data_IF_928988004572
#
_entry.id   IF_928988004572
#
_cell.length_a   1.000
_cell.length_b   1.000
_cell.length_c   1.000
_cell.angle_alpha   90.00
_cell.angle_beta   90.00
_cell.angle_gamma   90.00
#
_symmetry.space_group_name_H-M   'P 1'
#
loop_
_entity.id
_entity.type
_entity.pdbx_description
1 polymer ?
#
# COMPACT_ATOMS: atom_id res chain seq x y z
N UNK A 1 13.63 -10.95 -2.79
CA UNK A 1 14.05 -12.24 -3.86
C UNK A 1 15.18 -12.30 -4.54
N UNK A 2 16.26 -11.30 -4.12
CA UNK A 2 17.66 -11.63 -4.46
C UNK A 2 18.34 -12.11 -3.58
N UNK A 3 17.70 -11.61 -1.96
CA UNK A 3 18.77 -12.74 -1.07
C UNK A 3 18.06 -14.09 -0.79
N UNK A 4 16.54 -14.36 -1.47
CA UNK A 4 16.17 -15.73 -2.15
C UNK A 4 16.83 -16.17 -3.34
N UNK A 5 17.72 -15.88 -3.62
CA UNK A 5 18.70 -16.28 -4.30
C UNK A 5 18.26 -15.92 -6.05
N UNK A 6 17.38 -15.46 -6.47
CA UNK A 6 16.36 -14.38 -7.79
C UNK A 6 17.88 -13.46 -8.40
N UNK A 7 17.84 -13.75 -9.56
CA UNK A 7 18.20 -12.73 -10.40
C UNK A 7 17.09 -11.73 -10.49
N UNK A 8 17.82 -10.67 -9.97
CA UNK A 8 16.43 -9.44 -10.31
C UNK A 8 17.03 -7.70 -11.01
N UNK A 9 16.13 -7.57 -12.17
CA UNK A 9 16.25 -6.04 -12.96
C UNK A 9 15.28 -5.56 -12.68
N UNK A 10 15.99 -4.17 -11.99
CA UNK A 10 15.11 -3.21 -11.74
C UNK A 10 14.89 -2.40 -13.06
N UNK A 11 13.79 -2.19 -12.74
CA UNK A 11 13.30 -1.33 -14.08
C UNK A 11 13.54 0.43 -13.48
N UNK A 12 13.56 1.37 -13.63
CA UNK A 12 13.53 2.90 -13.45
C UNK A 12 13.49 4.30 -14.26
N UNK A 13 12.79 5.07 -14.27
CA UNK A 13 12.74 5.85 -15.22
C UNK A 13 14.15 6.99 -15.10
N UNK A 14 14.50 7.47 -13.62
CA UNK A 14 15.88 7.83 -13.50
C UNK A 14 16.99 7.06 -13.94
N UNK A 15 17.75 8.00 -15.06
CA UNK A 15 19.05 7.30 -15.57
C UNK A 15 20.13 7.22 -14.45
N UNK A 16 19.84 8.13 -13.73
CA UNK A 16 21.39 8.43 -12.30
C UNK A 16 20.85 7.24 -11.31
N UNK A 17 19.49 7.10 -10.77
CA UNK A 17 19.32 5.84 -9.83
C UNK A 17 19.64 4.35 -10.42
N UNK A 18 19.31 4.49 -11.70
CA UNK A 18 19.44 3.43 -12.64
C UNK A 18 21.36 2.65 -12.74
N UNK A 19 21.90 3.66 -13.17
CA UNK A 19 23.31 3.53 -13.10
C UNK A 19 23.94 3.59 -11.62
N UNK A 20 23.31 3.94 -10.45
CA UNK A 20 23.80 4.39 -9.54
C UNK A 20 23.65 2.50 -8.69
N UNK A 21 22.40 1.91 -9.36
CA UNK A 21 22.29 0.89 -8.51
C UNK A 21 22.92 -0.42 -9.57
N UNK A 22 22.95 -0.05 -10.88
CA UNK A 22 23.96 -1.30 -11.88
C UNK A 22 25.40 -0.63 -11.34
N UNK A 23 26.18 0.31 -11.38
CA UNK A 23 27.27 0.04 -10.99
C UNK A 23 27.81 0.50 -9.36
N UNK A 24 27.14 0.76 -8.57
CA UNK A 24 27.55 0.37 -7.75
C UNK A 24 26.94 -0.17 -6.28
N UNK A 25 25.72 -0.52 -6.52
CA UNK A 25 24.79 -1.82 -6.06
C UNK A 25 24.38 -0.85 -4.70
N UNK A 26 23.63 0.88 -5.02
CA UNK A 26 23.22 1.38 -4.14
C UNK A 26 22.24 2.20 -4.73
N UNK A 27 21.23 2.70 -3.73
CA UNK A 27 20.32 3.44 -4.51
C UNK A 27 19.79 4.31 -2.97
N UNK A 28 20.84 5.24 -3.26
CA UNK A 28 20.78 6.19 -2.10
C UNK A 28 19.52 7.17 -2.30
N UNK A 29 18.92 7.59 -2.97
CA UNK A 29 17.68 8.74 -2.87
C UNK A 29 16.60 7.66 -2.32
N UNK A 30 16.20 6.38 -1.92
CA UNK A 30 15.38 5.76 -1.39
C UNK A 30 15.69 4.68 -0.27
N UNK A 31 17.10 4.46 -0.42
CA UNK A 31 17.77 3.70 0.89
C UNK A 31 18.99 3.52 0.86
N UNK A 32 19.17 5.22 1.51
CA UNK A 32 20.38 5.64 1.80
C UNK A 32 21.57 4.72 2.89
N UNK A 33 22.35 4.35 2.32
CA UNK A 33 23.37 3.73 3.14
C UNK A 33 22.98 2.34 2.89
N UNK A 34 22.95 1.66 2.27
CA UNK A 34 22.44 -0.16 1.97
C UNK A 34 23.01 0.08 0.44
N UNK A 35 23.58 -1.23 1.02
CA UNK A 35 24.49 -1.89 0.20
C UNK A 35 23.44 -3.39 -0.94
N UNK A 36 23.02 -2.93 -2.19
CA UNK A 36 22.30 -4.27 -2.50
C UNK A 36 22.63 -5.69 -3.23
N UNK A 37 22.74 -6.75 -3.07
CA UNK A 37 22.89 -7.74 -3.46
C UNK A 37 23.49 -7.58 -4.77
N UNK A 38 25.05 -7.84 -5.20
CA UNK A 38 25.12 -7.75 -6.38
C UNK A 38 24.21 -8.43 -7.47
N UNK A 39 23.45 -9.75 -7.40
CA UNK A 39 22.96 -10.29 -8.25
C UNK A 39 21.41 -8.97 -8.61
N UNK A 40 21.40 -7.98 -8.18
CA UNK A 40 20.63 -6.87 -8.44
C UNK A 40 21.01 -6.44 -9.99
N UNK A 41 20.44 -6.34 -10.61
CA UNK A 41 20.73 -5.25 -11.88
C UNK A 41 19.80 -4.27 -12.45
N UNK A 42 20.03 -3.21 -12.76
CA UNK A 42 19.18 -2.01 -13.18
C UNK A 42 19.32 -1.21 -15.05
N UNK A 43 17.83 -1.15 -15.25
CA UNK A 43 17.83 -0.83 -16.47
C UNK A 43 16.74 0.29 -16.61
N UNK A 44 16.87 1.47 -17.58
CA UNK A 44 15.89 2.21 -18.09
C UNK A 44 14.65 1.62 -19.36
N UNK A 45 14.73 0.48 -19.68
CA UNK A 45 14.46 -0.07 -20.45
C UNK A 45 13.50 -0.99 -19.53
N UNK A 46 11.71 -0.98 -19.98
CA UNK A 46 11.02 -1.74 -19.25
C UNK A 46 10.83 -3.05 -20.32
N UNK A 47 11.05 -3.09 -21.10
CA UNK A 47 11.12 -4.06 -22.19
C UNK A 47 11.87 -5.34 -21.94
N UNK A 48 13.44 -4.74 -22.19
CA UNK A 48 14.42 -5.31 -21.22
C UNK A 48 14.62 -6.25 -20.16
N UNK A 49 13.83 -5.24 -19.24
CA UNK A 49 13.61 -5.79 -17.86
C UNK A 49 12.42 -7.07 -17.70
N UNK A 50 11.77 -6.73 -18.44
CA UNK A 50 10.81 -7.88 -18.32
C UNK A 50 10.59 -9.20 -19.53
N UNK A 51 11.99 -9.08 -19.78
CA UNK A 51 12.10 -10.49 -21.44
C UNK A 51 11.71 -11.33 -21.06
N UNK A 52 12.71 -11.68 -19.85
CA UNK A 52 13.17 -13.07 -19.40
C UNK A 52 12.65 -13.26 -17.58
N UNK A 53 11.66 -12.42 -17.27
CA UNK A 53 11.03 -12.40 -15.68
C UNK A 53 9.85 -13.28 -15.46
N UNK A 54 10.30 -14.26 -14.62
CA UNK A 54 9.24 -15.32 -14.21
C UNK A 54 8.17 -14.64 -13.50
N UNK A 55 8.34 -13.66 -12.54
CA UNK A 55 8.07 -12.49 -11.93
C UNK A 55 8.14 -11.28 -12.17
N UNK A 56 7.12 -10.64 -12.35
CA UNK A 56 7.46 -9.29 -12.86
C UNK A 56 6.34 -8.55 -11.40
N UNK A 57 7.02 -7.67 -10.61
CA UNK A 57 7.02 -7.19 -9.73
C UNK A 57 6.49 -5.60 -9.42
N UNK A 58 5.12 -4.86 -9.19
CA UNK A 58 5.26 -3.41 -10.28
C UNK A 58 5.16 -2.96 -8.70
N UNK A 59 5.71 -1.51 -8.70
CA UNK A 59 6.02 -0.80 -7.14
C UNK A 59 6.21 0.44 -7.68
N UNK A 60 5.10 0.95 -8.78
CA UNK A 60 4.77 1.98 -8.99
C UNK A 60 3.68 3.27 -8.61
N UNK A 61 3.25 4.09 -8.22
CA UNK A 61 2.04 4.81 -7.84
C UNK A 61 0.88 4.45 -8.38
N UNK A 62 0.21 3.94 -7.49
CA UNK A 62 -0.75 3.45 -8.02
C UNK A 62 -1.65 4.25 -9.63
N UNK A 63 -1.84 5.70 -9.14
CA UNK A 63 -2.39 6.64 -10.39
C UNK A 63 -1.72 6.09 -11.68
N UNK A 64 -0.65 5.93 -12.02
CA UNK A 64 0.08 6.08 -12.96
C UNK A 64 0.29 4.39 -13.72
N UNK A 65 0.07 3.50 -12.94
CA UNK A 65 0.38 2.22 -13.08
C UNK A 65 -0.31 1.55 -14.35
N UNK A 66 -1.43 1.67 -14.81
CA UNK A 66 -1.98 1.96 -15.91
C UNK A 66 -0.94 2.07 -17.14
N UNK A 67 -0.73 3.84 -17.20
CA UNK A 67 0.39 4.40 -18.39
C UNK A 67 1.40 3.56 -18.27
N UNK A 68 1.86 3.24 -17.14
CA UNK A 68 3.66 2.37 -17.25
C UNK A 68 3.03 0.91 -17.64
N UNK A 69 2.14 0.60 -17.61
CA UNK A 69 1.60 -1.17 -17.87
C UNK A 69 1.67 -0.81 -19.48
N UNK A 70 0.43 0.29 -20.08
CA UNK A 70 0.26 -0.22 -21.46
C UNK A 70 0.82 -0.45 -22.89
N UNK A 71 2.27 0.44 -22.38
CA UNK A 71 3.46 -0.40 -23.80
C UNK A 71 3.51 -1.48 -23.30
N UNK A 72 3.55 -2.34 -22.33
CA UNK A 72 4.06 -3.65 -21.70
C UNK A 72 3.31 -4.78 -22.60
N UNK A 73 2.22 -4.96 -22.80
CA UNK A 73 0.79 -5.23 -23.39
C UNK A 73 1.46 -6.54 -24.00
N UNK A 74 1.70 -7.84 -23.84
CA UNK A 74 2.09 -8.88 -25.20
C UNK A 74 3.63 -9.29 -24.65
N UNK A 75 4.25 -7.95 -24.12
CA UNK A 75 5.85 -8.59 -23.61
C UNK A 75 6.46 -9.39 -22.34
N UNK A 76 5.33 -9.72 -22.10
CA UNK A 76 5.55 -11.00 -20.90
C UNK A 76 5.75 -11.75 -21.28
N UNK A 77 6.65 -12.96 -20.84
CA UNK A 77 6.70 -14.06 -21.11
C UNK A 77 5.08 -14.88 -21.04
N UNK A 78 4.60 -16.15 -21.29
CA UNK A 78 3.28 -16.75 -21.08
C UNK A 78 3.46 -17.76 -19.88
N UNK A 79 3.90 -17.49 -19.18
CA UNK A 79 4.74 -18.57 -17.62
C UNK A 79 4.72 -17.22 -16.80
N UNK A 80 4.96 -16.14 -16.69
CA UNK A 80 4.97 -15.20 -16.26
C UNK A 80 4.06 -14.94 -15.07
N UNK A 81 3.93 -14.85 -13.90
CA UNK A 81 3.34 -13.82 -13.19
C UNK A 81 3.36 -12.44 -12.45
N UNK A 82 2.44 -11.67 -13.04
CA UNK A 82 2.55 -10.25 -12.58
C UNK A 82 2.32 -10.06 -10.92
N UNK A 83 2.98 -9.41 -10.22
CA UNK A 83 2.78 -9.04 -8.77
C UNK A 83 2.29 -7.34 -8.20
N UNK A 84 1.78 -7.43 -7.93
CA UNK A 84 1.20 -5.32 -7.48
C UNK A 84 1.82 -5.31 -5.57
N UNK A 85 2.58 -4.66 -5.82
CA UNK A 85 3.21 -4.28 -4.88
C UNK A 85 2.36 -2.61 -4.26
N UNK A 86 1.70 -2.46 -5.11
CA UNK A 86 0.59 -0.97 -5.31
C UNK A 86 -0.47 -1.02 -3.80
N UNK A 87 -0.36 -0.05 -3.49
CA UNK A 87 -1.21 0.31 -2.42
C UNK A 87 -2.22 1.55 -2.63
N UNK A 88 -3.37 0.80 -3.58
CA UNK A 88 -4.88 2.31 -3.89
C UNK A 88 -5.45 1.78 -4.61
N UNK A 89 -5.95 2.69 -4.83
CA UNK A 89 -7.36 2.67 -5.95
C UNK A 89 -7.36 3.66 -7.01
N UNK A 90 -7.99 3.37 -8.71
CA UNK A 90 -7.73 3.81 -9.60
C UNK A 90 -8.58 4.66 -9.73
N UNK A 91 -8.14 5.93 -9.71
CA UNK A 91 -9.16 7.37 -9.93
C UNK A 91 -9.93 7.00 -11.02
N UNK A 92 -11.33 7.05 -10.95
CA UNK A 92 -12.17 7.20 -11.95
C UNK A 92 -12.70 6.40 -12.90
N UNK A 93 -12.01 4.97 -12.25
CA UNK A 93 -12.87 3.54 -12.53
C UNK A 93 -12.55 2.78 -11.43
N UNK A 94 -12.28 2.91 -9.94
CA UNK A 94 -12.08 2.47 -8.43
C UNK A 94 -12.35 1.27 -8.56
N UNK A 95 -11.20 0.96 -9.95
CA UNK A 95 -10.14 -0.80 -10.05
C UNK A 95 -9.22 -0.73 -8.55
N UNK A 96 -9.12 -1.84 -8.13
CA UNK A 96 -8.29 -2.52 -7.40
C UNK A 96 -7.02 -2.31 -7.87
N UNK A 97 -5.81 -2.50 -7.54
CA UNK A 97 -4.15 -2.31 -8.76
C UNK A 97 -4.59 -4.04 -9.38
N UNK A 98 -4.56 -5.13 -8.93
CA UNK A 98 -4.80 -6.26 -9.31
C UNK A 98 -5.61 -6.02 -10.77
N UNK A 99 -7.14 -5.59 -10.49
CA UNK A 99 -8.03 -5.41 -11.87
C UNK A 99 -7.01 -4.66 -12.46
N UNK A 100 -6.31 -3.28 -12.37
CA UNK A 100 -6.28 -2.82 -12.91
C UNK A 100 -4.58 -3.44 -14.00
N UNK A 101 -3.86 -4.53 -13.27
CA UNK A 101 -2.79 -5.10 -14.16
C UNK A 101 -3.30 -5.95 -14.82
N UNK A 102 -4.61 -6.96 -14.43
CA UNK A 102 -4.82 -8.27 -15.35
C UNK A 102 -5.82 -7.25 -16.76
N UNK A 103 -6.36 -6.52 -16.39
CA UNK A 103 -7.21 -5.83 -17.86
C UNK A 103 -5.88 -5.03 -18.53
N UNK A 104 -4.64 -4.48 -17.93
CA UNK A 104 -4.10 -3.68 -18.76
C UNK A 104 -3.19 -4.66 -20.04
N UNK A 105 -2.56 -5.79 -18.98
CA UNK A 105 -1.66 -6.36 -19.77
C UNK A 105 -2.72 -7.53 -20.46
N UNK A 106 -3.91 -7.93 -19.82
CA UNK A 106 -4.89 -8.97 -20.40
C UNK A 106 -4.33 -10.39 -20.10
N UNK A 107 -4.64 -9.87 -18.81
CA UNK A 107 -3.97 -11.46 -17.83
C UNK A 107 -4.90 -11.85 -17.30
N UNK A 108 -5.30 -13.33 -17.20
CA UNK A 108 -5.95 -14.20 -16.40
C UNK A 108 -5.58 -14.02 -15.29
N UNK A 109 -6.93 -13.85 -13.86
CA UNK A 109 -6.73 -13.44 -12.56
C UNK A 109 -5.39 -14.02 -12.27
N UNK A 110 -5.47 -15.58 -12.62
CA UNK A 110 -4.45 -16.57 -11.70
C UNK A 110 -3.14 -16.50 -11.48
N UNK A 111 -2.89 -15.46 -13.01
CA UNK A 111 -1.60 -15.05 -13.19
C UNK A 111 -1.14 -13.58 -12.68
N UNK A 112 -1.97 -13.05 -11.70
CA UNK A 112 -1.96 -12.16 -10.69
C UNK A 112 -1.65 -12.23 -9.44
N UNK A 113 -0.27 -11.64 -8.61
CA UNK A 113 -0.72 -11.55 -7.27
C UNK A 113 -0.81 -10.46 -6.56
N UNK A 114 -0.95 -10.54 -5.42
CA UNK A 114 -0.37 -9.10 -4.48
C UNK A 114 0.11 -9.91 -3.30
N UNK A 115 1.20 -8.51 -3.19
CA UNK A 115 1.89 -8.69 -1.59
C UNK A 115 1.85 -7.31 -1.04
N UNK A 116 1.36 -7.85 0.54
CA UNK A 116 0.85 -6.63 1.19
C UNK A 116 1.09 -7.17 2.38
N UNK A 117 0.96 -6.07 3.55
CA UNK A 117 1.55 -6.42 5.25
C UNK A 117 2.87 -5.47 5.56
N UNK A 118 3.13 -5.65 6.80
CA UNK A 118 4.22 -4.84 7.56
C UNK A 118 5.46 -4.82 6.76
N UNK A 119 5.44 -4.00 5.33
CA UNK A 119 6.82 -4.00 5.04
C UNK A 119 7.04 -3.22 4.96
N UNK A 120 7.54 -2.44 5.78
CA UNK A 120 8.48 -1.11 5.54
C UNK A 120 10.00 -1.44 4.89
N UNK A 121 10.12 -0.78 4.08
CA UNK A 121 11.63 -0.81 3.25
C UNK A 121 12.24 -0.94 3.83
N UNK A 122 12.63 0.13 4.71
CA UNK A 122 13.98 0.35 5.36
C UNK A 122 14.48 -0.53 6.43
N UNK A 123 13.22 -1.12 6.95
CA UNK A 123 13.90 -2.47 8.09
C UNK A 123 13.75 -3.96 7.24
N UNK A 124 13.40 -4.34 6.05
CA UNK A 124 13.60 -5.27 5.69
C UNK A 124 14.74 -5.53 4.61
N UNK A 125 15.59 -3.96 4.74
CA UNK A 125 16.43 -3.75 3.94
C UNK A 125 18.08 -4.03 4.79
N UNK A 126 17.34 -3.83 5.93
CA UNK A 126 18.37 -4.34 7.37
C UNK A 126 18.40 -5.42 7.97
N UNK A 127 17.64 -6.16 7.20
CA UNK A 127 17.27 -7.90 7.48
C UNK A 127 16.20 -8.14 8.74
N UNK A 128 15.54 -6.70 9.03
CA UNK A 128 14.80 -7.17 10.16
C UNK A 128 13.48 -8.13 10.09
N UNK A 129 13.17 -8.78 10.88
CA UNK A 129 12.54 -9.82 10.96
C UNK A 129 10.80 -9.52 10.47
N UNK A 130 10.84 -9.62 9.37
CA UNK A 130 9.77 -9.40 8.73
C UNK A 130 8.46 -10.45 8.57
N UNK A 131 7.19 -10.07 8.54
CA UNK A 131 6.13 -11.16 7.96
C UNK A 131 5.18 -10.53 6.69
N UNK A 132 4.84 -10.70 5.47
CA UNK A 132 4.13 -10.63 4.35
C UNK A 132 2.88 -11.34 4.42
N UNK A 133 2.13 -10.97 3.09
CA UNK A 133 0.81 -11.76 3.03
C UNK A 133 0.94 -11.99 1.07
N UNK A 134 1.20 -13.16 0.85
CA UNK A 134 1.05 -13.31 -0.96
C UNK A 134 -0.54 -13.49 -1.23
N UNK A 135 -1.21 -12.46 -1.94
CA UNK A 135 -2.18 -13.14 -2.11
C UNK A 135 -2.33 -13.59 -3.72
N UNK A 136 -3.44 -14.54 -4.06
CA UNK A 136 -3.63 -14.61 -4.90
C UNK A 136 -5.20 -15.63 -5.28
N UNK A 137 -5.33 -15.61 -6.33
CA UNK A 137 -6.64 -16.97 -6.57
C UNK A 137 -6.27 -18.00 -6.99
N UNK A 138 -4.81 -17.66 -7.42
CA UNK A 138 -4.06 -19.59 -7.82
C UNK A 138 -3.18 -19.55 -6.03
N UNK A 139 -3.50 -21.03 -6.03
CA UNK A 139 -2.50 -21.11 -4.83
C UNK A 139 -1.42 -21.26 -5.54
N UNK A 140 -1.25 -22.07 -6.35
CA UNK A 140 0.17 -22.28 -7.34
C UNK A 140 0.83 -21.09 -7.37
N UNK A 141 0.11 -19.79 -7.81
CA UNK A 141 0.78 -18.97 -8.05
C UNK A 141 1.58 -18.14 -6.82
N UNK A 142 0.29 -17.86 -5.82
CA UNK A 142 0.69 -17.27 -4.27
C UNK A 142 2.11 -18.28 -3.89
N UNK A 143 1.82 -19.69 -3.62
CA UNK A 143 3.03 -20.53 -3.15
C UNK A 143 4.47 -19.66 -4.32
N UNK A 144 4.49 -19.96 -5.69
CA UNK A 144 5.49 -19.36 -6.48
C UNK A 144 5.98 -18.70 -5.86
N UNK A 145 4.97 -17.29 -5.74
CA UNK A 145 5.89 -16.12 -5.21
C UNK A 145 5.95 -15.78 -4.20
N UNK A 146 5.23 -16.68 -3.15
CA UNK A 146 6.28 -17.16 -1.79
C UNK A 146 7.41 -17.51 -2.00
N UNK A 147 7.23 -18.25 -2.51
CA UNK A 147 8.72 -18.90 -2.66
C UNK A 147 9.91 -18.15 -3.13
N UNK A 148 9.58 -17.28 -4.27
CA UNK A 148 10.75 -16.42 -4.61
C UNK A 148 10.96 -15.17 -3.61
N UNK A 149 10.69 -14.97 -3.04
CA UNK A 149 10.45 -13.59 -1.79
C UNK A 149 10.72 -14.27 -0.51
N UNK A 150 10.80 -15.59 -0.18
CA UNK A 150 11.17 -16.26 1.34
C UNK A 150 12.39 -16.32 1.44
N UNK A 151 13.20 -15.54 2.97
CA UNK A 151 14.19 -15.10 3.49
C UNK A 151 14.50 -16.14 4.35
N UNK A 152 15.71 -15.81 5.26
CA UNK A 152 15.60 -16.54 6.79
C UNK A 152 14.97 -14.99 7.28
N UNK A 153 14.60 -13.89 6.96
CA UNK A 153 14.64 -12.53 7.84
C UNK A 153 13.01 -12.61 7.44
N UNK A 154 12.35 -13.11 6.11
CA UNK A 154 11.07 -12.32 5.47
C UNK A 154 10.65 -13.90 5.24
N UNK A 155 9.28 -13.63 5.85
CA UNK A 155 8.48 -15.31 5.79
C UNK A 155 6.92 -15.01 5.16
N UNK A 156 7.17 -15.20 4.14
CA UNK A 156 5.56 -14.59 3.26
C UNK A 156 4.31 -15.51 3.70
N UNK A 157 3.40 -15.64 4.02
CA UNK A 157 2.38 -16.28 4.32
C UNK A 157 1.11 -16.28 2.81
N UNK A 158 0.63 -17.02 2.40
CA UNK A 158 -0.33 -16.88 0.88
C UNK A 158 -1.53 -16.67 1.60
N UNK A 159 -2.61 -16.42 1.05
CA UNK A 159 -3.87 -16.12 1.18
C UNK A 159 -4.86 -15.89 -0.07
N UNK A 160 -5.45 -16.54 -0.29
CA UNK A 160 -7.07 -16.63 -1.78
C UNK A 160 -7.65 -15.16 -1.87
N UNK A 161 -7.39 -14.53 -0.45
CA UNK A 161 -8.31 -13.22 -0.73
C UNK A 161 -7.70 -12.38 -0.65
N UNK A 162 -7.40 -11.86 -2.10
CA UNK A 162 -6.91 -11.18 -3.18
C UNK A 162 -7.70 -9.93 -2.53
N UNK A 163 -8.43 -9.33 -2.60
CA UNK A 163 -10.05 -8.08 -2.65
C UNK A 163 -9.75 -7.42 -0.93
N UNK A 164 -9.46 -8.26 -0.36
CA UNK A 164 -9.22 -8.12 1.39
C UNK A 164 -8.05 -7.34 1.62
N UNK A 165 -6.97 -8.59 0.96
CA UNK A 165 -5.34 -8.00 1.08
C UNK A 165 -5.23 -6.90 1.01
N UNK A 166 -5.97 -6.10 -0.46
CA UNK A 166 -5.39 -4.86 -1.22
C UNK A 166 -6.10 -3.62 -0.30
N UNK A 167 -7.16 -4.29 -0.15
CA UNK A 167 -7.98 -3.25 0.40
C UNK A 167 -7.47 -2.63 1.69
N UNK A 168 -6.90 -3.75 2.69
CA UNK A 168 -6.22 -3.06 3.23
C UNK A 168 -4.74 -2.22 3.38
N UNK A 169 -4.18 -2.70 2.62
CA UNK A 169 -2.95 -1.93 2.18
C UNK A 169 -3.23 -0.35 1.51
N UNK A 170 -4.51 -0.59 0.55
CA UNK A 170 -4.77 1.16 0.09
C UNK A 170 -5.78 1.44 1.44
N UNK A 171 -6.86 1.22 1.92
CA UNK A 171 -7.12 2.36 3.21
C UNK A 171 -6.76 2.70 4.44
N UNK A 172 -5.42 1.45 4.44
CA UNK A 172 -4.88 2.00 6.12
C UNK A 172 -3.90 2.76 5.74
N UNK A 173 -3.54 3.38 4.61
CA UNK A 173 -2.79 4.99 4.88
C UNK A 173 -3.59 6.53 5.01
N UNK A 174 -4.91 5.94 4.76
CA UNK A 174 -5.94 6.90 5.25
C UNK A 174 -6.06 7.09 6.39
N UNK A 175 -6.09 6.32 7.16
CA UNK A 175 -5.98 5.70 8.53
C UNK A 175 -4.96 6.37 9.27
N UNK A 176 -3.75 5.98 9.07
CA UNK A 176 -2.42 6.29 9.15
C UNK A 176 -2.21 8.05 9.48
N UNK A 177 -2.91 8.48 7.85
CA UNK A 177 -2.69 10.00 8.16
C UNK A 177 -3.47 10.52 9.36
N UNK A 178 -4.57 10.21 9.36
CA UNK A 178 -5.70 10.54 10.58
C UNK A 178 -5.04 10.26 11.78
N UNK A 179 -4.33 9.26 11.91
CA UNK A 179 -3.41 8.89 13.31
C UNK A 179 -2.71 10.02 13.25
N UNK A 180 -1.45 9.96 12.42
CA UNK A 180 -0.88 11.57 12.60
C UNK A 180 -1.40 12.61 12.35
N UNK A 181 -2.60 13.30 12.04
CA UNK A 181 -3.32 14.19 12.26
C UNK A 181 -3.94 14.25 13.72
N UNK A 182 -3.97 13.20 14.74
CA UNK A 182 -4.02 13.50 15.80
C UNK A 182 -2.67 13.64 17.01
N UNK A 183 -1.91 12.91 16.31
CA UNK A 183 -0.76 12.95 17.11
C UNK A 183 -0.16 14.43 17.31
N UNK A 184 -0.21 14.75 15.75
CA UNK A 184 0.35 16.61 15.42
C UNK A 184 -0.51 17.37 16.38
N UNK A 185 -1.85 17.49 16.75
CA UNK A 185 -2.35 17.88 17.97
C UNK A 185 -1.99 17.51 19.08
N UNK A 186 -0.93 17.14 19.69
CA UNK A 186 -0.78 16.50 20.67
C UNK A 186 -2.23 15.63 21.44
N UNK A 187 -2.75 14.76 20.54
CA UNK A 187 -3.83 13.42 21.32
C UNK A 187 -3.06 12.48 21.72
N UNK A 188 -3.14 11.50 22.72
CA UNK A 188 -2.63 10.65 23.30
C UNK A 188 -3.34 9.12 22.84
N UNK A 189 -2.26 8.46 22.85
CA UNK A 189 -2.35 6.91 22.80
C UNK A 189 -3.63 5.96 22.92
N UNK A 190 -5.25 7.10 23.57
CA UNK A 190 -6.09 6.32 23.40
C UNK A 190 -6.95 7.09 22.15
N UNK A 191 -6.73 7.92 21.97
CA UNK A 191 -6.64 8.60 20.86
C UNK A 191 -6.57 7.43 19.42
N UNK A 192 -4.89 7.45 19.84
CA UNK A 192 -4.32 6.82 18.45
C UNK A 192 -5.34 5.28 18.25
N UNK A 193 -5.03 4.39 19.23
CA UNK A 193 -5.68 2.76 19.82
C UNK A 193 -7.18 3.09 18.97
N UNK A 194 -7.95 4.17 19.72
CA UNK A 194 -9.65 4.27 18.96
C UNK A 194 -9.14 4.55 17.59
N UNK A 195 -8.67 5.82 17.05
CA UNK A 195 -8.86 5.45 15.27
C UNK A 195 -8.60 4.83 14.70
N UNK A 196 -7.45 3.58 15.26
CA UNK A 196 -6.47 2.67 14.19
C UNK A 196 -7.91 1.37 14.78
N UNK A 197 -8.28 1.20 15.60
CA UNK A 197 -9.50 -0.35 15.88
C UNK A 197 -10.61 0.41 15.52
N UNK A 198 -11.50 1.99 14.83
CA UNK A 198 -12.31 2.00 14.11
C UNK A 198 -11.82 2.43 12.65
N UNK A 199 -10.81 2.65 12.66
CA UNK A 199 -10.41 2.85 11.06
C UNK A 199 -9.73 0.92 10.55
N UNK A 200 -10.10 0.11 11.26
CA UNK A 200 -9.84 -1.43 10.95
C UNK A 200 -11.26 -1.79 10.67
N UNK A 201 -12.03 -1.09 11.16
CA UNK A 201 -13.71 -1.45 11.24
C UNK A 201 -14.23 -0.90 9.97
N UNK A 202 -13.83 0.52 9.74
CA UNK A 202 -13.87 1.24 8.25
C UNK A 202 -13.82 0.00 7.64
N UNK A 203 -12.63 -0.17 7.44
CA UNK A 203 -12.03 -1.25 5.92
C UNK A 203 -12.54 -2.56 6.32
N UNK A 204 -12.99 -2.94 7.25
CA UNK A 204 -13.93 -3.96 7.34
C UNK A 204 -14.92 -4.14 6.23
N UNK A 205 -15.71 -3.33 6.69
CA UNK A 205 -17.31 -2.99 6.74
C UNK A 205 -16.80 -2.83 5.01
N UNK A 206 -16.05 -1.83 4.28
CA UNK A 206 -16.15 -2.09 2.94
C UNK A 206 -15.57 -3.27 1.96
N UNK A 207 -14.76 -3.90 2.78
CA UNK A 207 -14.10 -5.14 2.49
C UNK A 207 -14.97 -6.19 2.05
N UNK A 208 -15.70 -6.57 3.11
CA UNK A 208 -16.60 -7.51 3.36
C UNK A 208 -18.06 -7.06 1.99
N UNK A 209 -18.08 -6.07 2.05
CA UNK A 209 -19.50 -5.42 0.97
C UNK A 209 -18.75 -5.35 -0.70
N UNK A 210 -17.52 -5.64 -0.73
CA UNK A 210 -17.22 -5.86 -2.10
C UNK A 210 -16.24 -7.47 -1.98
N UNK A 211 -16.45 -8.39 -0.70
CA UNK A 211 -16.50 -9.74 -1.02
C UNK A 211 -15.60 -10.22 -0.47
N UNK A 212 -14.61 -9.27 0.32
CA UNK A 212 -13.33 -10.04 1.25
C UNK A 212 -13.95 -10.82 2.42
N UNK A 213 -12.88 -11.88 2.40
CA UNK A 213 -12.89 -12.70 3.96
C UNK A 213 -12.80 -11.80 5.23
N UNK A 214 -13.44 -11.91 6.47
CA UNK A 214 -13.26 -11.46 7.35
C UNK A 214 -11.70 -11.47 7.80
N UNK A 215 -11.46 -12.80 7.78
CA UNK A 215 -10.72 -13.18 8.22
C UNK A 215 -8.72 -12.40 7.71
N UNK A 216 -9.29 -11.89 6.70
CA UNK A 216 -7.99 -11.18 6.36
C UNK A 216 -7.71 -9.50 7.01
N UNK A 217 -8.70 -9.00 7.75
CA UNK A 217 -8.63 -8.08 8.39
C UNK A 217 -7.62 -8.08 9.48
N UNK A 218 -8.01 -9.20 10.34
CA UNK A 218 -7.20 -9.11 11.45
C UNK A 218 -5.82 -9.18 11.45
N UNK A 219 -5.52 -9.93 10.42
CA UNK A 219 -4.17 -10.84 9.98
C UNK A 219 -3.05 -9.48 9.38
N UNK A 220 -1.99 -9.92 8.73
CA UNK A 220 -0.62 -9.27 8.80
C UNK A 220 -1.40 -8.40 7.68
N UNK A 221 -1.78 -8.91 6.74
CA UNK A 221 -2.44 -7.21 5.58
C UNK A 221 -3.10 -6.84 6.33
N UNK A 222 -3.65 -6.68 7.06
CA UNK A 222 -4.99 -5.98 7.89
C UNK A 222 -4.51 -4.92 8.94
N UNK A 223 -4.68 -5.57 10.18
CA UNK A 223 -4.23 -5.22 11.20
C UNK A 223 -2.69 -5.04 11.47
N UNK A 224 -1.97 -5.72 10.90
CA UNK A 224 -0.63 -6.09 10.78
C UNK A 224 0.41 -4.79 9.78
N UNK A 225 -0.23 -4.59 9.06
CA UNK A 225 -0.04 -3.08 8.24
C UNK A 225 -0.65 -1.81 8.68
N UNK A 226 -1.86 -2.04 9.13
CA UNK A 226 -1.91 -0.78 9.64
C UNK A 226 -1.34 -0.39 11.46
N UNK A 227 -1.29 -1.15 11.80
CA UNK A 227 -0.16 -0.95 12.90
C UNK A 227 0.84 -0.35 12.74
N UNK A 228 1.80 -1.35 11.96
CA UNK A 228 3.22 -0.99 11.21
C UNK A 228 3.27 0.37 11.09
N UNK A 229 2.45 0.60 9.99
CA UNK A 229 2.11 2.51 9.15
C UNK A 229 1.85 3.70 10.05
N UNK A 230 0.90 3.12 10.97
CA UNK A 230 0.58 4.33 12.28
C UNK A 230 1.26 4.49 13.14
N UNK A 231 2.52 3.64 13.73
CA UNK A 231 3.61 3.70 14.63
C UNK A 231 4.77 3.98 14.40
N UNK A 232 4.93 3.72 12.64
CA UNK A 232 6.46 4.19 12.15
C UNK A 232 6.92 5.65 11.92
N UNK A 233 7.78 6.26 12.42
CA UNK A 233 8.07 7.82 11.81
C UNK A 233 8.33 7.20 10.38
N UNK A 234 8.87 6.16 9.90
CA UNK A 234 9.14 6.24 8.87
C UNK A 234 8.03 6.16 7.63
N UNK A 235 6.40 6.59 8.31
CA UNK A 235 5.38 5.90 7.50
C UNK A 235 5.13 7.59 6.77
N UNK A 236 5.57 7.79 5.47
CA UNK A 236 4.91 9.40 5.07
C UNK A 236 3.42 9.69 5.20
N UNK A 237 2.41 9.00 4.87
CA UNK A 237 1.07 9.37 5.65
C UNK A 237 0.85 9.48 6.61
N UNK A 238 1.66 9.01 8.00
CA UNK A 238 1.53 9.23 9.27
C UNK A 238 2.55 11.09 9.35
N UNK A 239 3.46 10.80 8.97
CA UNK A 239 4.18 12.16 8.95
C UNK A 239 3.50 12.95 8.79
N UNK A 240 2.62 13.11 7.03
CA UNK A 240 2.42 14.20 6.90
C UNK A 240 0.66 14.72 7.12
N UNK A 241 0.29 13.68 8.27
CA UNK A 241 -0.61 13.96 8.76
C UNK A 241 -0.32 14.28 10.45
N UNK A 242 1.04 14.36 10.75
CA UNK A 242 1.83 14.84 11.93
C UNK A 242 1.86 16.92 11.31
N UNK A 243 2.24 16.74 10.47
CA UNK A 243 2.11 18.44 9.76
C UNK A 243 0.76 18.54 10.09
N UNK A 244 -0.09 18.31 8.99
CA UNK A 244 -1.41 19.09 9.16
C UNK A 244 -1.41 19.42 10.19
N UNK A 245 -1.59 18.21 11.42
CA UNK A 245 -2.06 18.20 12.63
C UNK A 245 -1.69 19.44 13.40
N UNK A 246 -0.28 20.09 13.38
CA UNK A 246 0.36 21.03 13.54
C UNK A 246 -0.22 22.56 13.00
N UNK A 247 -1.08 22.48 12.01
CA UNK A 247 -1.46 23.73 11.28
C UNK A 247 -0.86 24.31 9.42
N UNK A 248 0.16 23.26 9.68
CA UNK A 248 0.58 23.09 7.86
C UNK A 248 -0.42 23.06 7.08
N UNK A 249 -0.72 23.95 6.25
CA UNK A 249 -1.54 23.96 5.11
C UNK A 249 -0.96 22.56 4.26
N UNK A 250 -1.95 21.75 3.24
CA UNK A 250 -1.75 20.68 2.82
C UNK A 250 -0.62 20.43 1.80
N UNK A 251 0.28 21.49 1.09
CA UNK A 251 1.38 21.74 -0.24
C UNK A 251 2.50 22.01 0.75
N UNK A 252 2.35 22.71 1.63
CA UNK A 252 3.28 22.58 2.52
C UNK A 252 4.06 21.54 3.48
N UNK A 253 2.68 20.35 3.82
CA UNK A 253 3.14 19.64 4.64
C UNK A 253 3.53 18.33 3.37
N UNK A 254 2.67 18.59 2.19
CA UNK A 254 3.45 17.31 1.38
C UNK A 254 5.18 17.99 1.02
N UNK A 255 5.21 19.29 1.10
CA UNK A 255 7.06 19.49 0.74
C UNK A 255 7.93 19.36 1.56
N UNK A 256 7.50 18.93 3.06
CA UNK A 256 8.15 19.17 4.29
C UNK A 256 7.95 17.14 4.38
N UNK A 257 7.22 16.59 4.16
CA UNK A 257 7.37 15.18 4.24
C UNK A 257 8.52 14.58 2.79
N UNK A 258 8.66 15.12 1.64
CA UNK A 258 9.61 14.75 0.95
C UNK A 258 8.82 14.35 -0.36
N UNK A 259 7.26 14.47 -0.44
CA UNK A 259 7.42 13.80 -1.44
C UNK A 259 5.62 13.47 -1.10
N UNK A 260 4.49 13.22 -2.12
CA UNK A 260 3.03 12.98 -1.89
C UNK A 260 3.07 11.75 -1.09
N UNK A 261 2.30 11.07 -0.01
CA UNK A 261 1.65 10.40 0.53
C UNK A 261 0.28 9.71 0.02
N UNK A 262 0.60 8.61 -0.36
CA UNK A 262 -0.45 7.64 -1.33
C UNK A 262 -1.91 8.54 -0.37
N UNK A 263 -2.15 8.20 0.63
CA UNK A 263 -3.50 8.35 1.19
C UNK A 263 -4.05 9.97 1.01
N UNK A 264 -3.28 11.31 0.08
CA UNK A 264 -4.14 11.97 -0.63
C UNK A 264 -4.39 11.48 -1.40
N UNK A 265 -4.03 10.94 -2.51
CA UNK A 265 -4.66 10.50 -3.77
C UNK A 265 -6.30 9.34 -3.50
N UNK A 266 -5.90 8.10 -2.97
CA UNK A 266 -6.73 7.50 -2.28
C UNK A 266 -7.83 7.39 -1.62
N UNK A 267 -7.87 8.93 -0.36
CA UNK A 267 -8.80 8.47 0.72
C UNK A 267 -10.30 9.22 -0.40
N UNK A 268 -10.21 10.13 -1.26
CA UNK A 268 -11.35 10.72 -1.91
C UNK A 268 -11.96 8.89 -3.30
N UNK A 269 -11.22 8.49 -3.74
CA UNK A 269 -11.71 7.11 -4.46
C UNK A 269 -12.17 6.14 -3.54
N UNK A 270 -11.85 6.11 -2.35
CA UNK A 270 -12.16 4.96 -1.37
C UNK A 270 -13.31 5.62 -0.68
N UNK A 271 -13.64 6.87 0.09
CA UNK A 271 -14.89 7.37 0.08
C UNK A 271 -15.87 7.40 -1.16
N UNK A 272 -15.89 7.80 -2.18
CA UNK A 272 -16.76 7.52 -3.31
C UNK A 272 -17.45 6.47 -3.46
N UNK A 273 -15.97 5.31 -3.76
CA UNK A 273 -16.45 3.69 -3.58
C UNK A 273 -17.28 3.14 -2.24
N UNK A 274 -17.04 3.72 -1.19
CA UNK A 274 -17.92 3.34 0.08
C UNK A 274 -19.67 3.78 0.10
N UNK A 275 -19.23 5.40 -0.39
CA UNK A 275 -20.60 6.07 -1.10
C UNK A 275 -22.25 5.23 -1.39
N UNK A 276 -21.24 4.69 -2.62
CA UNK A 276 -21.97 3.98 -3.80
C UNK A 276 -22.16 2.77 -3.15
N UNK A 277 -21.56 2.02 -2.66
CA UNK A 277 -22.03 0.74 -1.76
C UNK A 277 -22.57 0.86 -0.50
N UNK A 278 -23.33 2.27 0.05
CA UNK A 278 -23.72 2.46 1.73
C UNK A 278 -23.14 2.28 2.12
N UNK A 279 -21.56 2.68 2.27
CA UNK A 279 -20.73 1.79 3.57
C UNK A 279 -20.01 3.68 4.41
N UNK A 280 -20.80 3.64 5.68
CA UNK A 280 -19.93 4.55 6.09
C UNK A 280 -18.90 4.38 6.53
N UNK A 281 -17.83 5.29 6.09
CA UNK A 281 -16.41 5.47 6.69
C UNK A 281 -15.82 7.02 6.82
N UNK A 282 -16.43 7.08 8.66
CA UNK A 282 -16.19 8.63 9.02
C UNK A 282 -15.25 9.12 9.41
N UNK A 283 -14.05 8.17 9.66
CA UNK A 283 -12.80 8.47 9.98
C UNK A 283 -12.12 8.85 8.35
N UNK A 284 -12.01 8.13 7.50
CA UNK A 284 -11.95 8.23 5.84
C UNK A 284 -12.94 9.59 5.34
N UNK A 285 -13.78 9.96 5.74
CA UNK A 285 -14.87 11.33 5.17
C UNK A 285 -14.18 12.56 6.04
N UNK A 286 -13.87 12.37 7.09
CA UNK A 286 -13.20 13.31 8.00
C UNK A 286 -11.82 13.35 7.45
N UNK A 287 -10.88 12.71 7.14
CA UNK A 287 -9.55 12.70 5.90
C UNK A 287 -9.93 13.69 4.63
N UNK A 288 -11.15 13.04 4.31
CA UNK A 288 -11.24 13.64 2.81
C UNK A 288 -11.52 15.11 3.26
N UNK A 289 -12.59 15.46 4.03
CA UNK A 289 -12.80 17.00 4.39
C UNK A 289 -11.65 17.80 5.06
N UNK A 290 -10.93 17.23 5.91
CA UNK A 290 -9.63 18.29 6.07
C UNK A 290 -8.64 18.74 5.14
N UNK A 291 -8.40 17.38 4.18
CA UNK A 291 -7.48 17.89 3.26
C UNK A 291 -8.36 18.71 2.36
N UNK A 292 -9.73 18.46 1.72
CA UNK A 292 -9.52 18.95 0.69
C UNK A 292 -11.16 20.07 0.38
N UNK A 293 -12.10 20.10 1.75
CA UNK A 293 -13.28 20.94 1.78
C UNK A 293 -12.89 22.14 3.29
N UNK A 294 -11.60 22.05 3.78
CA UNK A 294 -11.17 23.70 4.37
C UNK A 294 -11.79 22.73 5.97
N UNK A 295 -12.04 21.61 6.38
CA UNK A 295 -12.53 21.62 7.41
C UNK A 295 -11.29 21.56 8.84
N UNK A 296 -11.16 22.64 9.47
CA UNK A 296 -10.20 22.88 10.33
C UNK A 296 -10.01 21.39 11.37
N UNK A 297 -8.84 21.13 11.56
CA UNK A 297 -8.18 20.14 12.04
C UNK A 297 -8.79 19.44 13.69
N UNK A 298 -9.42 20.83 14.40
CA UNK A 298 -9.53 20.96 15.80
C UNK A 298 -11.07 20.28 16.21
N UNK A 299 -11.67 20.64 14.41
CA UNK A 299 -13.45 19.68 14.69
C UNK A 299 -13.34 18.38 14.51
N UNK A 300 -12.26 17.52 14.49
CA UNK A 300 -12.13 16.39 13.45
C UNK A 300 -12.58 15.66 14.81
N UNK A 301 -11.96 15.95 16.10
CA UNK A 301 -12.25 14.77 16.92
C UNK A 301 -13.51 15.14 17.43
N UNK A 302 -14.32 16.25 17.86
CA UNK A 302 -15.58 16.66 18.13
C UNK A 302 -16.73 16.21 17.07
N UNK A 303 -16.31 16.29 15.46
CA UNK A 303 -17.12 15.91 14.79
C UNK A 303 -17.39 14.00 14.71
N UNK A 304 -15.77 13.21 15.38
CA UNK A 304 -16.18 11.96 15.38
C UNK A 304 -17.32 11.62 16.48
N UNK A 305 -16.73 12.23 17.47
CA UNK A 305 -17.28 11.87 18.39
C UNK A 305 -18.99 12.45 18.90
N UNK A 306 -19.62 13.18 18.24
CA UNK A 306 -20.93 13.74 18.12
C UNK A 306 -21.84 12.26 17.64
N UNK A 307 -21.23 11.56 16.71
CA UNK A 307 -22.28 10.58 15.93
C UNK A 307 -22.75 10.13 17.29
N UNK A 308 -24.12 9.44 16.46
CA UNK A 308 -24.97 8.58 17.56
C UNK A 308 -23.91 7.22 18.38
N UNK A 309 -24.28 7.16 19.33
CA UNK A 309 -23.96 5.84 19.92
C UNK A 309 -24.19 4.30 19.43
N UNK A 310 -23.28 3.94 18.88
CA UNK A 310 -23.88 2.42 18.70
C UNK A 310 -22.70 1.29 19.49
N UNK A 311 -23.58 -0.15 19.22
CA UNK A 311 -23.40 -1.15 19.43
C UNK A 311 -21.50 -1.67 18.84
N UNK A 312 -20.65 -1.99 19.99
CA UNK A 312 -19.09 -2.24 19.13
C UNK A 312 -19.14 -3.61 18.82
N UNK A 313 -20.17 -4.39 19.17
CA UNK A 313 -20.46 -5.69 18.20
C UNK A 313 -21.46 -5.35 16.95
N UNK A 314 -20.94 -5.67 16.01
CA UNK A 314 -21.86 -5.70 14.50
C UNK A 314 -22.57 -6.79 14.96
N UNK A 315 -24.29 -7.04 15.61
CA UNK A 315 -25.33 -8.01 14.88
C UNK A 315 -25.35 -7.75 14.07
N UNK A 316 -25.12 -8.97 12.87
CA UNK A 316 -25.34 -9.08 11.69
C UNK A 316 -26.86 -8.54 11.19
#
# INVERSE_FOLDING_TARGET
MADAGCHVTVWGRSAEVVRQIADQHRNEAYLPGIDLPASVTATTDAHEAIAQARIVAVAVPSQVARDTLTPLRGALRDDAVVVSLMKGVELGTDRRMSEVVAQTLDLPDERVAVVSGPNLAREIARHQPTATVVASTSPDTAAFVARAVASSYFRPYTNPDVVGVELCGAVKNVIALAVGISQGRGLGYNTMATVITRGLVEITRLGLALGAAPETFPGLAGMGDLMATCASPDSRNHTLGGHIGRGMGLDEAIAATGGTAEAVKTCRPVLELARRLGIEMPITEAVVRVLYEGLPVDQLAPMLLSRPRRSEVVTG
#
